data_IF_771009002558
#
_entry.id   IF_771009002558
#
_cell.length_a   1.000
_cell.length_b   1.000
_cell.length_c   1.000
_cell.angle_alpha   90.00
_cell.angle_beta   90.00
_cell.angle_gamma   90.00
#
_symmetry.space_group_name_H-M   'P 1'
#
loop_
_entity.id
_entity.type
_entity.pdbx_description
1 polymer ?
#
# COMPACT_ATOMS: atom_id res chain seq x y z
N UNK A 1 8.89 -9.52 -6.89
CA UNK A 1 9.19 -9.12 -5.46
C UNK A 1 8.47 -10.58 -4.60
N UNK A 2 9.24 -11.49 -3.94
CA UNK A 2 8.82 -11.74 -2.32
C UNK A 2 8.51 -11.49 -1.17
N UNK A 3 7.44 -11.40 -0.71
CA UNK A 3 6.79 -10.62 0.81
C UNK A 3 6.84 -11.62 1.43
N UNK A 4 6.48 -12.69 1.13
CA UNK A 4 6.05 -13.69 2.15
C UNK A 4 6.81 -14.26 3.64
N UNK A 5 8.12 -13.09 3.48
CA UNK A 5 9.03 -13.32 5.26
C UNK A 5 8.53 -12.01 5.66
N UNK A 6 7.73 -10.81 5.09
CA UNK A 6 7.73 -9.34 5.12
C UNK A 6 6.54 -9.76 6.24
N UNK A 7 7.16 -8.74 7.69
CA UNK A 7 6.25 -8.65 8.75
C UNK A 7 4.87 -7.91 8.32
N UNK A 8 3.89 -7.62 9.34
CA UNK A 8 2.60 -6.79 9.17
C UNK A 8 2.79 -5.51 9.11
N UNK A 9 3.55 -4.92 9.96
CA UNK A 9 4.30 -3.40 9.42
C UNK A 9 5.02 -3.34 8.29
N UNK A 10 5.94 -4.27 7.86
CA UNK A 10 6.30 -3.64 6.46
C UNK A 10 5.13 -4.07 4.94
N UNK A 11 4.45 -5.01 5.20
CA UNK A 11 3.01 -5.10 4.33
C UNK A 11 2.22 -3.74 4.37
N UNK A 12 1.98 -3.39 5.36
CA UNK A 12 1.22 -1.78 5.39
C UNK A 12 2.40 -1.16 5.06
N UNK A 13 3.72 -0.85 4.97
CA UNK A 13 4.43 0.03 4.43
C UNK A 13 4.34 -0.07 2.95
N UNK A 14 4.46 -1.14 2.50
CA UNK A 14 4.22 -1.69 1.13
C UNK A 14 2.89 -1.23 0.44
N UNK A 15 1.76 -1.51 1.29
CA UNK A 15 0.76 -0.85 0.83
C UNK A 15 0.21 0.66 0.77
N UNK A 16 0.92 0.91 1.87
CA UNK A 16 0.83 2.57 1.96
C UNK A 16 1.74 2.91 0.42
N UNK A 17 2.90 2.84 0.15
CA UNK A 17 3.40 2.83 -0.97
C UNK A 17 2.86 3.01 -2.11
N UNK A 18 2.30 1.79 -2.50
CA UNK A 18 1.41 1.50 -3.85
C UNK A 18 0.29 2.42 -3.82
N UNK A 19 -0.43 2.76 -2.49
CA UNK A 19 -1.50 3.49 -2.26
C UNK A 19 -1.16 4.64 -2.62
N UNK A 20 0.16 5.45 -2.60
CA UNK A 20 0.46 6.66 -2.87
C UNK A 20 0.78 6.80 -4.26
N UNK A 21 1.34 6.01 -4.65
CA UNK A 21 2.19 5.86 -6.24
C UNK A 21 0.32 6.03 -7.26
N UNK A 22 -0.08 4.97 -6.72
CA UNK A 22 -1.62 4.93 -7.48
C UNK A 22 -2.32 6.32 -7.41
N UNK A 23 -2.39 6.77 -6.20
CA UNK A 23 -3.19 8.23 -6.63
C UNK A 23 -2.45 8.75 -7.08
N UNK A 24 -1.28 9.72 -7.24
CA UNK A 24 -0.30 10.72 -8.04
C UNK A 24 -0.39 10.09 -9.37
N UNK A 25 -0.51 8.60 -10.01
CA UNK A 25 -0.97 8.44 -11.36
C UNK A 25 -2.15 8.41 -11.35
N UNK A 26 -3.70 8.32 -10.68
CA UNK A 26 -4.96 8.87 -10.85
C UNK A 26 -4.56 10.45 -10.81
N UNK A 27 -4.05 11.20 -10.17
CA UNK A 27 -3.88 12.86 -10.29
C UNK A 27 -3.43 12.96 -11.54
N UNK A 28 -2.19 12.98 -12.17
CA UNK A 28 -1.55 13.13 -13.21
C UNK A 28 -2.52 12.67 -14.31
N UNK A 29 -3.54 11.69 -14.38
CA UNK A 29 -4.31 11.07 -15.15
C UNK A 29 -5.22 11.91 -15.61
N UNK A 30 -5.99 12.63 -14.46
CA UNK A 30 -6.98 13.15 -14.55
C UNK A 30 -6.94 14.92 -15.00
N UNK A 31 -5.56 14.88 -14.39
CA UNK A 31 -5.33 16.86 -14.35
C UNK A 31 -4.07 16.95 -14.84
N UNK A 32 -3.56 16.38 -15.42
CA UNK A 32 -2.26 16.40 -15.71
C UNK A 32 -1.07 17.12 -15.59
N UNK A 33 -0.54 18.32 -15.53
CA UNK A 33 0.45 18.94 -14.55
C UNK A 33 -0.76 19.98 -13.74
N UNK A 34 -1.80 20.06 -13.46
CA UNK A 34 -2.52 20.74 -13.12
C UNK A 34 -2.75 20.48 -11.71
N UNK A 35 -3.09 21.04 -10.82
CA UNK A 35 -3.07 21.01 -9.10
C UNK A 35 -4.85 20.51 -9.29
N UNK A 36 -5.58 19.42 -8.34
CA UNK A 36 -6.77 19.09 -8.36
C UNK A 36 -7.68 20.53 -8.36
N UNK A 37 -9.34 20.47 -8.36
CA UNK A 37 -9.72 21.48 -8.18
C UNK A 37 -10.20 21.03 -6.72
N UNK A 38 -10.80 22.54 -5.74
CA UNK A 38 -11.40 22.25 -4.84
C UNK A 38 -12.22 21.37 -4.08
N UNK A 39 -12.20 20.55 -3.30
CA UNK A 39 -13.34 19.92 -3.21
C UNK A 39 -12.74 18.08 -3.94
N UNK A 40 -11.66 18.30 -4.55
CA UNK A 40 -11.06 16.68 -4.81
C UNK A 40 -10.97 16.07 -3.90
N UNK A 41 -11.28 14.38 -3.89
CA UNK A 41 -10.81 13.56 -3.00
C UNK A 41 -9.62 13.48 -2.65
N UNK A 42 -8.65 13.75 -0.89
CA UNK A 42 -7.85 13.69 -0.90
C UNK A 42 -7.11 12.53 -0.36
N UNK A 43 -5.83 12.08 -0.55
CA UNK A 43 -5.43 10.66 -0.05
C UNK A 43 -5.53 10.17 1.16
N UNK A 44 -6.42 9.31 1.30
CA UNK A 44 -6.78 8.98 2.51
C UNK A 44 -7.25 7.53 2.70
N UNK A 45 -5.66 6.95 2.99
CA UNK A 45 -5.35 5.14 3.33
C UNK A 45 -5.46 5.17 4.36
N UNK A 46 -5.95 3.74 4.31
CA UNK A 46 -6.27 2.76 5.41
C UNK A 46 -5.24 3.76 6.89
N UNK A 47 -5.57 3.53 8.13
CA UNK A 47 -5.17 3.88 9.02
C UNK A 47 -3.88 2.58 9.35
N UNK A 48 -2.89 2.25 10.15
CA UNK A 48 -2.08 1.59 10.18
C UNK A 48 -2.65 0.48 11.24
N UNK A 49 -3.25 0.94 12.45
CA UNK A 49 -3.93 -0.14 13.33
C UNK A 49 -5.16 -1.01 12.40
N UNK A 50 -5.79 -0.04 11.55
CA UNK A 50 -6.83 -0.84 11.35
C UNK A 50 -6.32 -1.65 10.25
N UNK A 51 -5.16 -1.62 9.21
CA UNK A 51 -4.96 -2.64 8.27
C UNK A 51 -4.27 -3.70 9.40
N UNK A 52 -3.71 -3.06 10.14
CA UNK A 52 -2.76 -4.44 10.77
C UNK A 52 -4.10 -5.47 11.10
N UNK A 53 -5.28 -5.02 11.84
CA UNK A 53 -6.23 -5.51 12.76
C UNK A 53 -6.76 -6.40 11.15
N UNK A 54 -6.69 -6.17 10.16
CA UNK A 54 -7.55 -6.43 8.71
C UNK A 54 -6.64 -7.59 8.38
N UNK A 55 -5.52 -7.77 8.47
CA UNK A 55 -4.43 -8.77 8.25
C UNK A 55 -4.37 -9.95 9.07
N UNK A 56 -4.45 -9.44 10.25
CA UNK A 56 -4.38 -10.31 11.32
C UNK A 56 -6.15 -11.73 11.44
N UNK A 57 -6.88 -10.82 10.85
CA UNK A 57 -8.17 -11.19 10.42
C UNK A 57 -7.92 -12.80 9.57
N UNK A 58 -7.36 -12.05 7.96
CA UNK A 58 -7.40 -12.64 7.43
C UNK A 58 -6.27 -13.87 7.01
N UNK A 59 -5.08 -13.85 8.34
CA UNK A 59 -3.95 -14.60 8.45
C UNK A 59 -4.98 -15.86 9.30
N UNK A 60 -6.03 -15.20 9.95
CA UNK A 60 -7.13 -16.44 10.76
C UNK A 60 -8.18 -17.42 9.86
N UNK A 61 -8.02 -16.32 8.85
CA UNK A 61 -9.68 -17.17 7.55
C UNK A 61 -8.84 -18.22 6.85
N UNK A 62 -9.75 -19.29 6.44
CA UNK A 62 -9.28 -20.01 5.44
C UNK A 62 -7.68 -20.82 5.41
N UNK A 63 -7.42 -20.77 6.92
CA UNK A 63 -6.05 -21.32 7.01
C UNK A 63 -5.10 -20.38 6.83
N UNK A 64 -5.44 -19.50 6.53
CA UNK A 64 -4.10 -18.22 6.27
C UNK A 64 -3.77 -18.08 4.46
N UNK A 65 -5.08 -18.68 3.92
CA UNK A 65 -5.06 -18.82 2.65
C UNK A 65 -5.32 -17.00 1.67
N UNK A 66 -6.39 -16.49 2.67
CA UNK A 66 -6.70 -15.08 2.35
C UNK A 66 -5.53 -14.34 2.60
N UNK A 67 -4.90 -14.42 3.74
CA UNK A 67 -3.79 -13.46 3.79
C UNK A 67 -2.94 -13.46 2.84
N UNK A 68 -2.53 -15.14 2.71
CA UNK A 68 -1.86 -15.33 1.75
C UNK A 68 -1.74 -14.14 0.16
N UNK A 69 -2.83 -14.62 -0.69
CA UNK A 69 -3.28 -14.25 -1.53
C UNK A 69 -2.67 -12.72 -1.37
N UNK A 70 -3.62 -12.07 -0.59
CA UNK A 70 -3.67 -10.32 -0.41
C UNK A 70 -2.13 -10.13 -0.42
N UNK A 71 -1.33 -10.82 0.57
CA UNK A 71 0.52 -10.26 -0.21
C UNK A 71 0.48 -10.26 -1.16
N UNK A 72 0.29 -11.56 -2.01
CA UNK A 72 0.87 -11.61 -3.47
C UNK A 72 -0.19 -10.96 -4.18
N UNK A 73 -1.04 -10.36 -4.07
CA UNK A 73 -1.27 -9.17 -4.74
C UNK A 73 -0.83 -7.87 -4.58
N UNK A 74 -0.69 -8.11 -2.97
CA UNK A 74 -0.10 -6.31 -2.92
C UNK A 74 1.45 -6.50 -3.44
N UNK A 75 2.38 -7.64 -3.84
CA UNK A 75 3.54 -8.09 -4.56
C UNK A 75 3.27 -7.34 -6.12
N UNK A 76 2.17 -8.15 -6.50
CA UNK A 76 1.68 -7.80 -8.01
C UNK A 76 1.51 -6.28 -7.99
N UNK A 77 0.87 -5.36 -6.92
CA UNK A 77 0.64 -4.37 -7.53
C UNK A 77 2.04 -3.36 -7.22
N UNK A 78 2.93 -3.39 -6.54
CA UNK A 78 3.89 -3.03 -6.03
C UNK A 78 5.29 -3.12 -7.39
N UNK A 79 4.94 -4.02 -8.18
CA UNK A 79 5.33 -4.59 -9.52
C UNK A 79 4.99 -3.39 -10.57
N UNK A 80 3.95 -3.21 -10.31
CA UNK A 80 3.53 -2.72 -11.60
C UNK A 80 3.30 -1.05 -11.12
N UNK A 81 3.43 -0.64 -10.10
CA UNK A 81 3.77 0.66 -9.93
C UNK A 81 4.94 1.09 -9.88
N UNK A 82 6.19 0.24 -9.76
CA UNK A 82 7.40 0.41 -9.70
C UNK A 82 8.02 0.83 -8.11
N UNK A 83 7.39 -0.01 -7.29
CA UNK A 83 7.05 0.53 -5.61
C UNK A 83 8.34 -0.47 -5.24
N UNK A 84 9.70 -0.56 -5.32
CA UNK A 84 10.70 -0.69 -4.79
C UNK A 84 10.73 -1.33 -3.42
N UNK A 85 10.89 -2.36 -2.77
CA UNK A 85 10.88 -2.92 -1.23
C UNK A 85 12.17 -1.70 -0.43
N UNK A 86 12.84 -1.11 -1.08
CA UNK A 86 13.79 -0.09 0.02
C UNK A 86 12.94 1.19 0.13
N UNK A 87 12.15 1.66 -0.66
CA UNK A 87 11.31 2.76 -0.79
C UNK A 87 10.23 2.33 0.71
N UNK A 88 9.44 1.50 0.48
CA UNK A 88 8.81 1.12 1.69
C UNK A 88 9.21 1.45 3.02
N UNK A 89 10.45 0.88 3.37
CA UNK A 89 11.58 1.28 4.65
C UNK A 89 11.99 2.34 4.77
N UNK A 90 12.10 3.20 3.27
CA UNK A 90 12.62 4.02 4.09
C UNK A 90 11.88 5.43 4.04
N UNK A 91 10.29 5.42 3.47
CA UNK A 91 9.20 6.29 4.06
C UNK A 91 8.71 6.48 5.62
N UNK A 92 9.74 5.77 6.34
CA UNK A 92 9.14 5.54 8.07
C UNK A 92 10.71 6.58 8.58
N UNK A 93 11.99 6.87 7.69
CA UNK A 93 12.98 7.59 8.15
C UNK A 93 12.72 9.10 8.25
N UNK A 94 11.61 9.38 7.29
CA UNK A 94 11.26 10.82 6.63
C UNK A 94 10.05 11.30 8.07
N UNK A 95 9.18 10.47 8.07
CA UNK A 95 7.99 10.78 9.42
C UNK A 95 8.10 10.39 10.66
N UNK A 96 9.79 10.08 11.22
CA UNK A 96 9.90 10.12 12.73
C UNK A 96 10.78 11.43 12.87
#
# INVERSE_FOLDING_TARGET
MDVSSFTIDEIYDLYYAIAEKDHAFRLQSLYGNEAPPVGHCEFRPLCRESFKRRIDHYDALDQGQIGRSLRERLARQAAAYGVEYQVARKSLRRAA
#
